data_IF_876661602950
#
_entry.id   IF_876661602950
#
_cell.length_a   1.000
_cell.length_b   1.000
_cell.length_c   1.000
_cell.angle_alpha   90.00
_cell.angle_beta   90.00
_cell.angle_gamma   90.00
#
_symmetry.space_group_name_H-M   'P 1'
#
loop_
_entity.id
_entity.type
_entity.pdbx_description
1 polymer ?
#
# COMPACT_ATOMS: atom_id res chain seq x y z
N UNK A 1 10.30 -5.12 -10.14
CA UNK A 1 8.27 -5.31 -9.85
C UNK A 1 7.67 -5.81 -8.51
N UNK A 2 8.48 -5.82 -7.64
CA UNK A 2 8.07 -6.99 -6.63
C UNK A 2 7.99 -5.89 -5.18
N UNK A 3 8.57 -4.90 -4.93
CA UNK A 3 8.06 -4.19 -3.76
C UNK A 3 6.90 -3.74 -3.99
N UNK A 4 6.21 -3.38 -5.22
CA UNK A 4 4.98 -2.52 -5.24
C UNK A 4 4.11 -3.62 -5.85
N UNK A 5 4.28 -4.66 -5.63
CA UNK A 5 3.33 -5.81 -5.65
C UNK A 5 2.66 -6.42 -3.83
N UNK A 6 3.87 -6.02 -3.21
CA UNK A 6 3.95 -6.48 -1.83
C UNK A 6 3.35 -5.07 -1.20
N UNK A 7 3.34 -3.75 -1.24
CA UNK A 7 2.77 -2.97 -1.02
C UNK A 7 1.23 -2.82 -1.17
N UNK A 8 0.98 -3.09 -2.33
CA UNK A 8 -0.71 -3.05 -2.97
C UNK A 8 -1.07 -4.64 -2.46
N UNK A 9 -0.18 -5.83 -1.80
CA UNK A 9 -0.96 -6.68 -1.23
C UNK A 9 -1.23 -6.49 0.25
N UNK A 10 -0.24 -5.05 0.98
CA UNK A 10 -0.61 -4.98 1.87
C UNK A 10 -2.17 -3.55 2.15
N UNK A 11 -1.87 -3.17 0.96
CA UNK A 11 -3.07 -2.17 1.03
C UNK A 11 -4.32 -2.82 0.91
N UNK A 12 -4.53 -3.86 0.03
CA UNK A 12 -5.63 -5.03 -0.39
C UNK A 12 -5.96 -5.69 0.69
N UNK A 13 -5.26 -6.14 1.49
CA UNK A 13 -5.19 -7.24 3.02
C UNK A 13 -5.76 -5.71 4.13
N UNK A 14 -5.50 -4.93 4.52
CA UNK A 14 -6.23 -3.46 4.79
C UNK A 14 -7.49 -3.43 4.29
N UNK A 15 -7.78 -3.14 3.37
CA UNK A 15 -9.15 -2.88 2.48
C UNK A 15 -9.96 -4.28 2.82
N UNK A 16 -9.45 -5.13 3.11
CA UNK A 16 -10.16 -6.83 3.28
C UNK A 16 -10.71 -6.74 4.31
N UNK A 17 -9.87 -6.55 5.32
CA UNK A 17 -9.89 -6.32 6.93
C UNK A 17 -10.99 -5.41 7.38
N UNK A 18 -11.69 -4.70 6.74
CA UNK A 18 -12.89 -3.47 6.96
C UNK A 18 -14.12 -3.56 6.96
N UNK A 19 -14.61 -4.88 6.15
CA UNK A 19 -15.60 -5.68 5.80
C UNK A 19 -16.33 -6.64 6.20
N UNK A 20 -14.93 -7.27 7.51
CA UNK A 20 -15.34 -8.10 8.15
C UNK A 20 -16.23 -8.01 9.93
N UNK A 21 -16.17 -6.85 9.88
CA UNK A 21 -16.42 -5.93 10.73
C UNK A 21 -18.44 -5.74 10.59
N UNK A 22 -19.12 -6.48 10.02
CA UNK A 22 -20.53 -6.27 10.24
C UNK A 22 -20.80 -7.65 10.98
N UNK A 23 -20.97 -6.92 12.36
CA UNK A 23 -21.64 -7.93 13.23
C UNK A 23 -22.70 -7.39 13.33
N UNK A 24 -23.92 -7.94 12.80
CA UNK A 24 -25.34 -8.13 12.84
C UNK A 24 -25.21 -8.62 14.49
N UNK A 25 -25.16 -7.04 15.30
CA UNK A 25 -25.41 -6.76 16.21
C UNK A 25 -27.18 -6.96 16.04
N UNK A 26 -28.06 -7.25 16.59
CA UNK A 26 -29.51 -7.35 16.62
C UNK A 26 -29.84 -6.32 17.60
N UNK A 27 -30.50 -5.47 17.07
CA UNK A 27 -31.18 -4.55 18.21
C UNK A 27 -31.86 -5.19 19.33
N UNK A 28 -31.39 -5.13 20.36
CA UNK A 28 -32.48 -4.64 21.41
C UNK A 28 -32.85 -3.78 22.30
N UNK A 29 -33.77 -3.02 21.71
CA UNK A 29 -34.54 -2.26 22.75
C UNK A 29 -33.84 -1.97 24.16
N UNK A 30 -33.81 -0.56 23.52
CA UNK A 30 -33.58 0.41 24.76
C UNK A 30 -34.37 1.54 24.81
N UNK A 31 -35.38 1.05 25.31
CA UNK A 31 -36.37 2.28 25.88
C UNK A 31 -35.36 2.94 27.19
N UNK A 32 -35.02 4.10 27.05
CA UNK A 32 -34.19 4.81 28.03
C UNK A 32 -33.42 6.25 27.43
N UNK A 33 -34.65 7.16 27.55
CA UNK A 33 -34.80 8.25 28.59
C UNK A 33 -33.52 8.94 28.50
N UNK A 34 -33.51 9.86 27.95
CA UNK A 34 -32.35 11.51 28.37
C UNK A 34 -31.52 11.90 27.98
N UNK A 35 -31.90 13.04 27.08
CA UNK A 35 -31.38 14.28 26.94
C UNK A 35 -29.76 14.80 27.19
N UNK A 36 -29.11 13.36 27.26
CA UNK A 36 -27.52 13.49 27.32
C UNK A 36 -26.73 13.05 27.01
N UNK A 37 -27.13 12.43 25.85
CA UNK A 37 -27.28 11.68 24.51
C UNK A 37 -26.57 12.57 23.37
N UNK A 38 -26.30 13.87 23.27
CA UNK A 38 -25.97 14.49 22.37
C UNK A 38 -24.68 14.68 21.79
N UNK A 39 -24.12 14.71 22.95
CA UNK A 39 -22.73 14.80 23.58
C UNK A 39 -21.85 13.93 23.25
N UNK A 40 -22.49 12.58 23.56
CA UNK A 40 -21.66 10.83 23.20
C UNK A 40 -22.18 10.74 21.84
N UNK A 41 -22.85 11.07 21.38
CA UNK A 41 -23.30 10.67 19.71
C UNK A 41 -21.84 11.27 19.07
N UNK A 42 -21.21 12.77 19.41
CA UNK A 42 -20.93 13.35 18.47
C UNK A 42 -19.29 12.47 18.77
N UNK A 43 -19.08 12.05 19.49
CA UNK A 43 -17.48 11.70 20.09
C UNK A 43 -17.81 10.03 19.22
N UNK A 44 -18.93 9.32 19.02
CA UNK A 44 -19.26 8.53 18.69
C UNK A 44 -19.30 8.42 17.05
N UNK A 45 -19.42 9.20 16.72
CA UNK A 45 -19.98 9.34 15.04
C UNK A 45 -18.12 9.77 14.59
N UNK A 46 -16.69 10.27 15.72
CA UNK A 46 -15.77 10.32 15.35
C UNK A 46 -15.10 8.82 15.51
N UNK A 47 -15.53 8.35 16.31
CA UNK A 47 -14.86 6.70 15.83
C UNK A 47 -16.05 5.64 15.25
N UNK A 48 -17.04 5.69 14.52
CA UNK A 48 -17.77 5.02 13.44
C UNK A 48 -17.07 5.71 12.10
N UNK A 49 -16.06 6.58 12.16
CA UNK A 49 -15.12 6.52 10.85
C UNK A 49 -14.43 6.06 11.02
N UNK A 50 -14.34 4.76 11.31
CA UNK A 50 -13.47 3.40 11.30
C UNK A 50 -13.19 2.35 9.70
N UNK A 51 -13.60 3.54 8.84
CA UNK A 51 -13.08 2.74 7.98
C UNK A 51 -11.67 3.12 7.73
N UNK A 52 -10.63 2.47 7.60
CA UNK A 52 -8.77 2.04 7.78
C UNK A 52 -9.07 3.78 6.60
N UNK A 53 -8.54 4.35 7.47
CA UNK A 53 -7.74 5.83 6.42
C UNK A 53 -6.68 5.20 5.62
N UNK A 54 -6.57 5.26 4.05
CA UNK A 54 -5.87 4.93 3.54
C UNK A 54 -4.38 5.47 3.91
N UNK A 55 -3.73 4.22 3.87
CA UNK A 55 -1.86 4.86 4.29
C UNK A 55 -1.61 5.89 3.40
N UNK A 56 -0.96 6.58 3.87
CA UNK A 56 -0.61 7.48 2.73
C UNK A 56 0.81 7.29 1.86
N UNK A 57 0.80 7.36 0.74
CA UNK A 57 1.64 7.06 -0.07
C UNK A 57 3.38 7.24 0.73
N UNK A 58 3.36 7.82 1.02
CA UNK A 58 4.55 8.57 1.92
C UNK A 58 5.07 7.50 2.94
N UNK A 59 4.27 7.03 3.37
CA UNK A 59 4.54 6.34 4.71
C UNK A 59 4.77 5.17 4.11
N UNK A 60 4.14 4.48 2.82
CA UNK A 60 4.06 2.83 2.14
C UNK A 60 5.41 3.23 1.52
N UNK A 61 5.98 4.45 1.08
CA UNK A 61 7.35 4.50 0.18
C UNK A 61 8.66 4.35 1.41
N UNK A 62 8.13 4.86 2.59
CA UNK A 62 9.52 5.00 3.26
C UNK A 62 9.87 3.40 4.05
N UNK A 63 8.75 3.32 4.40
CA UNK A 63 8.52 1.35 4.51
C UNK A 63 9.70 0.43 3.73
N UNK A 64 8.98 0.56 2.70
CA UNK A 64 10.00 -0.10 1.54
C UNK A 64 11.28 0.51 1.00
N UNK A 65 11.27 1.88 1.53
CA UNK A 65 13.15 2.38 1.21
C UNK A 65 13.54 2.18 2.59
N UNK A 66 13.19 1.92 3.62
CA UNK A 66 13.47 1.58 4.94
C UNK A 66 14.83 -0.14 4.35
N UNK A 67 13.74 -0.91 3.90
CA UNK A 67 14.51 -2.19 3.13
C UNK A 67 15.65 -2.29 2.39
N UNK A 68 15.14 -1.33 1.57
CA UNK A 68 16.32 -1.09 0.83
C UNK A 68 17.46 -0.77 0.90
N UNK A 69 17.42 0.51 2.14
CA UNK A 69 18.40 0.94 2.26
C UNK A 69 19.16 0.16 3.34
N UNK A 70 18.86 -0.69 3.51
CA UNK A 70 19.42 -1.43 4.49
C UNK A 70 20.34 -2.64 3.53
N UNK A 71 19.16 -3.27 2.65
CA UNK A 71 19.78 -4.04 2.06
C UNK A 71 21.01 -3.93 1.06
N UNK A 72 20.46 -2.30 0.12
CA UNK A 72 21.54 -2.07 -0.58
C UNK A 72 22.51 -0.67 -0.08
N UNK A 73 22.65 -0.61 1.10
CA UNK A 73 23.28 0.22 1.73
C UNK A 73 23.31 1.65 1.00
N UNK A 74 22.13 2.42 0.98
CA UNK A 74 21.81 3.47 0.76
C UNK A 74 22.42 4.43 1.36
N UNK A 75 23.26 5.77 0.18
CA UNK A 75 23.39 7.06 0.68
C UNK A 75 21.99 7.75 1.12
N UNK A 76 22.21 8.47 1.63
CA UNK A 76 21.55 9.98 2.66
C UNK A 76 20.59 10.13 0.91
N UNK A 77 21.33 10.69 0.16
CA UNK A 77 20.63 11.41 -1.18
C UNK A 77 20.31 10.55 -2.23
N UNK A 78 20.81 9.02 -1.90
CA UNK A 78 19.78 7.88 -3.12
C UNK A 78 18.09 7.60 -2.27
N UNK A 79 18.70 7.42 -0.63
CA UNK A 79 17.08 6.96 -0.05
C UNK A 79 16.47 8.38 0.04
N UNK A 80 16.23 9.39 -0.38
CA UNK A 80 15.94 10.91 -0.27
C UNK A 80 14.93 10.82 -1.50
N UNK A 81 15.95 9.91 -3.15
CA UNK A 81 15.27 10.24 -4.33
C UNK A 81 14.40 9.23 -4.28
N UNK A 82 15.06 7.75 -4.25
CA UNK A 82 14.45 6.44 -4.19
C UNK A 82 12.77 6.86 -3.35
N UNK A 83 12.96 7.23 -2.14
CA UNK A 83 11.52 7.36 -1.51
C UNK A 83 10.99 8.79 -2.41
N UNK A 84 11.14 9.36 -3.30
CA UNK A 84 10.56 10.18 -4.25
C UNK A 84 9.89 9.25 -5.42
N UNK A 85 10.86 8.68 -5.86
CA UNK A 85 10.25 7.91 -7.21
C UNK A 85 9.22 6.67 -6.31
N UNK A 86 9.04 5.87 -5.55
CA UNK A 86 8.27 5.23 -5.04
C UNK A 86 6.93 5.52 -4.26
N UNK A 87 6.88 6.63 -4.02
CA UNK A 87 5.88 7.53 -3.38
C UNK A 87 5.16 8.11 -4.65
N UNK A 88 5.42 8.63 -5.35
CA UNK A 88 5.28 8.88 -6.62
C UNK A 88 4.41 7.46 -7.42
N UNK A 89 5.20 6.48 -7.73
CA UNK A 89 4.54 5.08 -8.15
C UNK A 89 3.01 4.84 -7.34
N UNK A 90 3.56 4.69 -6.27
CA UNK A 90 2.24 4.12 -5.36
C UNK A 90 1.03 5.21 -5.66
N UNK A 91 1.29 6.28 -5.81
CA UNK A 91 0.18 7.17 -5.69
C UNK A 91 -0.76 6.96 -6.91
N UNK A 92 0.26 6.30 -8.04
CA UNK A 92 0.23 6.24 -9.56
C UNK A 92 -1.04 4.54 -9.61
N UNK A 93 -0.16 4.13 -8.97
CA UNK A 93 -0.79 2.64 -8.38
C UNK A 93 -2.41 2.66 -8.02
N UNK A 94 -2.59 3.52 -7.08
CA UNK A 94 -3.78 3.89 -5.84
C UNK A 94 -4.59 4.49 -6.91
N UNK A 95 -4.10 5.62 -7.91
CA UNK A 95 -5.34 6.13 -9.07
C UNK A 95 -6.02 4.89 -9.98
N UNK A 96 -4.78 4.05 -10.16
CA UNK A 96 -5.20 2.61 -11.07
C UNK A 96 -6.52 2.00 -10.68
N UNK A 97 -6.05 1.33 -9.61
CA UNK A 97 -7.37 0.88 -8.86
C UNK A 97 -8.59 1.38 -8.58
N UNK A 98 -8.45 2.19 -8.53
CA UNK A 98 -9.51 3.69 -8.61
C UNK A 98 -10.27 3.16 -9.38
N UNK A 99 -9.59 3.00 -10.71
CA UNK A 99 -10.44 3.24 -11.84
C UNK A 99 -11.62 2.46 -11.91
N UNK A 100 -12.75 2.77 -12.07
CA UNK A 100 -13.73 1.44 -12.11
C UNK A 100 -14.16 1.55 -13.60
N UNK A 101 -13.52 1.98 -14.71
CA UNK A 101 -14.21 1.67 -16.03
C UNK A 101 -12.72 0.63 -16.45
N UNK A 102 -11.59 0.56 -15.91
CA UNK A 102 -10.68 -0.92 -16.25
C UNK A 102 -11.58 -1.96 -15.94
N UNK A 103 -10.85 -2.70 -16.69
CA UNK A 103 -10.98 -4.54 -16.13
C UNK A 103 -9.71 -4.69 -15.12
N UNK A 104 -9.84 -5.55 -14.51
CA UNK A 104 -9.14 -6.27 -13.69
C UNK A 104 -7.60 -6.92 -14.33
N UNK A 105 -7.95 -7.22 -15.48
CA UNK A 105 -6.68 -7.53 -16.52
C UNK A 105 -5.83 -6.55 -16.67
N UNK A 106 -6.55 -5.05 -17.35
CA UNK A 106 -5.89 -4.50 -17.70
C UNK A 106 -4.87 -3.45 -16.83
N UNK A 107 -6.03 -3.42 -15.65
CA UNK A 107 -5.24 -2.72 -14.54
C UNK A 107 -4.23 -3.29 -13.84
N UNK A 108 -4.30 -4.59 -13.97
CA UNK A 108 -2.86 -6.02 -13.67
C UNK A 108 -1.43 -5.27 -15.05
N UNK A 109 -1.81 -5.33 -16.07
CA UNK A 109 -0.82 -5.10 -17.44
C UNK A 109 -0.20 -3.57 -17.04
N UNK A 110 -1.20 -2.35 -16.30
CA UNK A 110 -0.53 -1.33 -16.53
C UNK A 110 0.00 -1.19 -14.86
N UNK A 111 -0.54 -1.77 -14.12
CA UNK A 111 0.43 -2.06 -12.92
C UNK A 111 1.81 -2.78 -13.16
N UNK A 112 2.11 -3.89 -13.67
CA UNK A 112 2.82 -3.71 -14.31
C UNK A 112 3.77 -3.30 -15.28
N UNK A 113 3.08 -2.46 -15.88
CA UNK A 113 4.50 -1.51 -16.35
C UNK A 113 4.90 -0.25 -15.43
N UNK A 114 3.68 -0.06 -14.76
CA UNK A 114 4.21 0.99 -13.76
C UNK A 114 5.64 0.65 -12.80
N UNK A 115 5.53 -0.57 -12.19
CA UNK A 115 6.22 -1.61 -11.40
C UNK A 115 7.89 -1.46 -12.71
N UNK A 116 8.00 -1.44 -13.52
CA UNK A 116 9.20 -2.05 -14.42
C UNK A 116 9.66 -0.75 -14.76
N UNK A 117 9.30 0.24 -14.79
CA UNK A 117 9.66 1.92 -14.66
C UNK A 117 9.79 2.60 -13.51
N UNK A 118 9.14 2.50 -12.61
CA UNK A 118 9.51 2.60 -11.31
C UNK A 118 11.16 2.07 -11.17
N UNK A 119 11.50 0.42 -11.28
CA UNK A 119 12.49 -0.65 -11.34
C UNK A 119 13.67 0.19 -12.19
N UNK A 120 13.18 0.68 -13.29
CA UNK A 120 14.41 1.76 -14.13
C UNK A 120 14.47 2.75 -13.28
N UNK A 121 13.85 3.80 -12.77
CA UNK A 121 14.12 5.13 -12.26
C UNK A 121 15.07 5.06 -11.32
N UNK A 122 14.79 3.82 -10.31
CA UNK A 122 15.75 3.49 -9.48
C UNK A 122 16.86 2.56 -9.37
N UNK A 123 17.07 2.03 -10.86
CA UNK A 123 18.41 1.73 -11.48
C UNK A 123 19.37 2.60 -11.61
N UNK A 124 19.02 3.58 -11.99
CA UNK A 124 19.43 5.14 -12.43
C UNK A 124 20.20 5.64 -12.15
N UNK A 125 19.69 5.75 -10.17
CA UNK A 125 20.65 5.95 -9.28
C UNK A 125 21.50 5.46 -8.17
N UNK A 126 21.30 3.99 -8.66
CA UNK A 126 22.21 3.11 -7.96
C UNK A 126 23.75 2.85 -8.47
N UNK A 127 24.47 2.41 -7.76
CA UNK A 127 25.65 2.36 -8.42
C UNK A 127 25.98 0.85 -8.99
N UNK A 128 26.82 0.53 -9.41
CA UNK A 128 26.92 -1.27 -9.85
C UNK A 128 26.84 -2.00 -9.56
N UNK A 129 27.12 -1.89 -7.95
CA UNK A 129 26.78 -2.66 -7.40
C UNK A 129 25.85 -3.09 -6.73
N UNK A 130 25.20 -2.35 -6.04
CA UNK A 130 23.82 -1.99 -5.66
C UNK A 130 22.58 -2.33 -6.74
N UNK A 131 23.01 -2.04 -8.07
CA UNK A 131 22.13 -2.39 -8.80
C UNK A 131 22.09 -4.05 -9.47
N UNK A 132 22.58 -4.81 -9.07
CA UNK A 132 22.91 -6.13 -9.01
C UNK A 132 22.60 -6.52 -7.72
N UNK A 133 22.96 -6.39 -6.81
CA UNK A 133 22.14 -6.34 -5.43
C UNK A 133 20.18 -6.38 -5.71
N UNK A 134 19.80 -5.30 -6.47
CA UNK A 134 18.65 -4.76 -6.59
C UNK A 134 17.97 -5.90 -7.43
N UNK A 135 18.47 -5.92 -8.71
CA UNK A 135 18.07 -7.13 -9.37
C UNK A 135 17.70 -8.66 -8.89
N UNK A 136 18.42 -8.63 -8.05
CA UNK A 136 18.33 -10.50 -7.38
C UNK A 136 17.66 -10.23 -6.03
N UNK A 137 16.86 -9.22 -5.42
CA UNK A 137 15.85 -8.68 -4.58
C UNK A 137 15.13 -8.89 -5.43
N UNK A 138 14.72 -8.32 -6.28
CA UNK A 138 13.52 -8.17 -7.52
C UNK A 138 12.96 -9.83 -7.88
N UNK A 139 14.41 -10.45 -7.95
CA UNK A 139 13.91 -12.05 -8.65
C UNK A 139 13.38 -12.78 -7.65
N UNK A 140 13.62 -12.89 -6.35
CA UNK A 140 13.65 -13.47 -5.15
C UNK A 140 12.41 -12.76 -4.85
N UNK A 141 11.55 -11.97 -5.10
CA UNK A 141 10.37 -11.37 -4.59
C UNK A 141 9.26 -11.81 -5.38
N UNK A 142 9.43 -11.69 -6.91
CA UNK A 142 9.03 -12.38 -8.06
C UNK A 142 8.66 -13.68 -7.58
N UNK A 143 9.80 -14.68 -7.17
CA UNK A 143 10.17 -15.98 -7.75
C UNK A 143 8.77 -16.29 -5.59
N UNK A 144 8.78 -15.49 -4.97
CA UNK A 144 8.25 -15.89 -3.77
C UNK A 144 6.44 -15.43 -4.02
N UNK A 145 6.59 -14.66 -4.97
CA UNK A 145 4.90 -14.20 -5.24
C UNK A 145 4.37 -14.85 -6.28
N UNK A 146 5.17 -15.81 -7.15
CA UNK A 146 4.76 -17.05 -8.18
C UNK A 146 4.28 -18.19 -7.19
N UNK A 147 4.96 -18.48 -5.86
CA UNK A 147 4.93 -19.97 -5.35
C UNK A 147 3.74 -19.61 -4.10
N UNK A 148 3.34 -18.51 -3.98
CA UNK A 148 2.06 -18.16 -3.27
C UNK A 148 0.82 -18.19 -4.03
N UNK A 149 1.11 -18.39 -5.57
CA UNK A 149 0.20 -18.58 -6.15
C UNK A 149 -0.84 -19.98 -6.62
N UNK A 150 0.07 -21.10 -6.16
CA UNK A 150 0.25 -22.39 -6.15
C UNK A 150 -0.06 -22.61 -4.68
#
# INVERSE_FOLDING_TARGET
MTFLLLSANTITAQYGNGYGGNGYGGGSNGYGNNGRSSQMSQMSQSNQQSAPKPIPAEVTAAKVVAYYKKELNLDALQEVVVTNIYTKSIKKQEALFLKKEMSDEDKSKEFKVLSEMTDLEVMQILNKDQKAKYRNLIEEQKSKIESRKH
#
